data_IF_553985713196
#
_entry.id   IF_553985713196
#
_cell.length_a   1.000
_cell.length_b   1.000
_cell.length_c   1.000
_cell.angle_alpha   90.00
_cell.angle_beta   90.00
_cell.angle_gamma   90.00
#
_symmetry.space_group_name_H-M   'P 1'
#
loop_
_entity.id
_entity.type
_entity.pdbx_description
1 polymer ?
#
# COMPACT_ATOMS: atom_id res chain seq x y z
N UNK A 1 17.57 -15.44 -9.84
CA UNK A 1 16.06 -14.50 -10.16
C UNK A 1 15.01 -15.05 -9.56
N UNK A 2 14.41 -14.02 -8.98
CA UNK A 2 13.48 -14.33 -8.46
C UNK A 2 12.58 -14.74 -9.23
N UNK A 3 11.63 -15.36 -8.76
CA UNK A 3 10.24 -15.53 -10.35
C UNK A 3 9.03 -14.89 -9.62
N UNK A 4 8.65 -14.15 -10.46
CA UNK A 4 7.19 -13.35 -9.89
C UNK A 4 6.00 -14.24 -9.26
N UNK A 5 5.52 -13.67 -8.17
CA UNK A 5 4.92 -14.41 -7.64
C UNK A 5 3.55 -14.79 -8.48
N UNK A 6 2.75 -16.50 -7.96
CA UNK A 6 1.42 -16.51 -8.81
C UNK A 6 0.50 -15.69 -8.72
N UNK A 7 0.23 -15.57 -7.80
CA UNK A 7 -0.86 -14.47 -6.86
C UNK A 7 -0.59 -13.39 -5.77
N UNK A 8 -1.63 -12.91 -5.30
CA UNK A 8 -1.42 -11.82 -4.22
C UNK A 8 -0.55 -11.88 -3.32
N UNK A 9 0.28 -10.76 -3.38
CA UNK A 9 1.25 -10.57 -2.17
C UNK A 9 0.41 -10.09 -0.73
N UNK A 10 0.48 -10.30 0.50
CA UNK A 10 -0.30 -9.40 1.62
C UNK A 10 1.00 -9.71 2.43
N UNK A 11 0.44 -8.49 2.57
CA UNK A 11 1.84 -7.72 4.16
C UNK A 11 0.36 -6.78 5.31
N UNK A 12 1.02 -6.82 6.34
CA UNK A 12 0.76 -6.03 7.56
C UNK A 12 1.63 -4.71 6.94
N UNK A 13 0.55 -3.77 7.18
CA UNK A 13 1.06 -2.64 7.27
C UNK A 13 1.05 -2.13 8.22
N UNK A 14 2.49 -1.83 9.00
CA UNK A 14 2.09 -1.47 10.78
C UNK A 14 2.26 0.74 10.73
N UNK A 15 1.38 0.83 11.00
CA UNK A 15 1.67 2.21 11.08
C UNK A 15 1.57 2.69 12.65
N UNK A 16 2.76 3.37 13.32
CA UNK A 16 2.22 3.51 14.91
C UNK A 16 1.48 4.39 15.02
N UNK A 17 0.33 3.79 16.10
CA UNK A 17 -0.90 4.95 16.68
C UNK A 17 -0.39 6.40 16.68
N UNK A 18 0.56 6.56 17.68
CA UNK A 18 1.11 8.02 17.41
C UNK A 18 2.30 8.29 16.57
N UNK A 19 2.14 7.91 15.36
CA UNK A 19 2.41 8.56 13.84
C UNK A 19 2.67 9.81 13.93
N UNK A 20 3.51 11.28 13.78
CA UNK A 20 3.30 12.43 13.72
C UNK A 20 3.11 12.85 12.45
N UNK A 21 2.20 12.02 11.58
CA UNK A 21 1.70 13.10 10.92
C UNK A 21 0.00 13.17 11.46
N UNK A 22 -0.59 12.12 12.20
CA UNK A 22 -1.80 12.36 13.18
C UNK A 22 -1.82 13.81 13.13
N UNK A 23 -0.90 14.33 14.55
CA UNK A 23 -1.48 15.81 15.43
C UNK A 23 -1.35 17.11 14.24
N UNK A 24 -1.42 17.33 13.70
CA UNK A 24 -1.78 18.14 12.30
C UNK A 24 -2.00 18.51 11.64
N UNK A 25 -3.05 17.38 11.31
CA UNK A 25 -3.77 17.09 10.17
C UNK A 25 -5.68 16.79 10.94
N UNK A 26 -6.27 17.71 10.43
CA UNK A 26 -7.69 17.37 11.06
C UNK A 26 -7.77 17.62 12.39
N UNK A 27 -7.59 18.25 13.23
CA UNK A 27 -7.53 18.90 14.45
C UNK A 27 -9.03 18.31 15.24
N UNK A 28 -8.95 17.21 16.51
CA UNK A 28 -10.26 16.67 16.99
C UNK A 28 -10.47 15.47 16.22
N UNK A 29 -10.07 15.02 14.78
CA UNK A 29 -10.04 13.91 14.03
C UNK A 29 -8.92 13.22 13.63
N UNK A 30 -7.87 12.71 13.98
CA UNK A 30 -6.68 12.43 13.87
C UNK A 30 -7.29 11.09 12.75
N UNK A 31 -6.53 11.61 11.13
CA UNK A 31 -6.74 10.84 10.23
C UNK A 31 -4.97 10.71 9.57
N UNK A 32 -4.60 9.74 9.04
CA UNK A 32 -3.42 9.56 8.44
C UNK A 32 -3.89 10.05 6.71
N UNK A 33 -3.10 10.97 6.30
CA UNK A 33 -3.42 11.90 4.99
C UNK A 33 -3.22 10.63 4.26
N UNK A 34 -3.65 10.65 3.19
CA UNK A 34 -3.46 9.72 1.77
C UNK A 34 -2.02 9.49 1.53
N UNK A 35 -1.27 10.66 1.25
CA UNK A 35 0.00 10.29 0.93
C UNK A 35 1.04 10.11 1.52
N UNK A 36 0.92 9.74 2.83
CA UNK A 36 2.00 8.64 4.55
C UNK A 36 1.44 7.25 3.88
N UNK A 37 0.39 6.88 3.54
CA UNK A 37 -0.57 5.56 3.88
C UNK A 37 -0.05 5.18 2.15
N UNK A 38 0.00 5.47 1.22
CA UNK A 38 0.90 5.51 -0.02
C UNK A 38 2.35 5.53 0.12
N UNK A 39 3.10 6.43 0.93
CA UNK A 39 4.28 6.43 1.34
C UNK A 39 4.84 4.81 2.23
N UNK A 40 4.07 4.49 3.05
CA UNK A 40 4.19 3.60 3.85
C UNK A 40 4.02 2.27 2.40
N UNK A 41 2.90 2.07 2.46
CA UNK A 41 2.48 1.06 1.39
C UNK A 41 3.49 1.11 0.26
N UNK A 42 4.18 1.64 -0.51
CA UNK A 42 5.41 1.64 -1.36
C UNK A 42 6.67 1.09 -0.44
N UNK A 43 6.91 1.65 0.51
CA UNK A 43 8.24 0.86 1.45
C UNK A 43 7.81 -0.36 1.38
N UNK A 44 6.73 -1.19 1.92
CA UNK A 44 6.44 -2.06 2.29
C UNK A 44 6.46 -3.19 0.67
N UNK A 45 6.12 -2.95 -0.28
CA UNK A 45 6.34 -3.16 -1.53
C UNK A 45 7.77 -3.67 -1.99
N UNK A 46 8.89 -2.15 -1.39
CA UNK A 46 10.20 -2.20 -1.59
C UNK A 46 10.82 -3.50 -1.10
N UNK A 47 9.79 -3.91 -0.17
CA UNK A 47 10.60 -5.07 1.25
C UNK A 47 10.53 -5.99 0.63
N UNK A 48 9.73 -6.05 -0.38
CA UNK A 48 9.60 -7.39 -1.08
C UNK A 48 10.50 -7.62 -1.95
N UNK A 49 11.79 -8.36 -2.47
CA UNK A 49 12.67 -8.80 -3.53
C UNK A 49 12.21 -8.95 -5.02
N UNK A 50 10.94 -9.49 -5.33
CA UNK A 50 10.39 -9.52 -6.40
C UNK A 50 9.93 -8.44 -6.64
N UNK A 51 9.04 -8.06 -5.98
CA UNK A 51 8.37 -6.64 -6.15
C UNK A 51 9.23 -5.13 -6.51
N UNK A 52 10.54 -5.13 -5.50
CA UNK A 52 11.54 -3.94 -5.61
C UNK A 52 12.18 -4.41 -7.26
N UNK A 53 12.40 -5.34 -7.83
CA UNK A 53 12.85 -5.73 -8.74
C UNK A 53 11.95 -5.51 -9.66
N UNK A 54 10.85 -5.35 -9.88
CA UNK A 54 9.63 -5.30 -10.50
C UNK A 54 9.36 -3.49 -10.55
N UNK A 55 9.25 -2.59 -9.56
CA UNK A 55 9.09 -1.60 -9.82
C UNK A 55 10.32 -0.54 -10.15
N UNK A 56 11.75 -0.99 -10.14
CA UNK A 56 12.25 -0.39 -10.55
C UNK A 56 12.13 1.12 -9.90
N UNK A 57 13.43 1.78 -9.99
CA UNK A 57 13.56 3.18 -9.15
C UNK A 57 12.99 4.24 -9.39
N UNK A 58 12.20 4.45 -10.22
CA UNK A 58 10.99 5.24 -10.44
C UNK A 58 9.37 4.68 -10.89
N UNK A 59 9.18 4.11 -10.33
CA UNK A 59 7.65 3.39 -10.46
C UNK A 59 6.97 4.73 -10.79
N UNK A 60 5.79 4.68 -11.39
CA UNK A 60 4.47 5.62 -11.56
C UNK A 60 3.31 5.69 -10.53
N UNK A 61 2.74 6.06 -9.70
CA UNK A 61 1.46 6.19 -9.29
C UNK A 61 0.50 6.73 -10.14
N UNK A 62 -0.61 5.63 -10.84
CA UNK A 62 -1.05 6.01 -12.12
C UNK A 62 -2.25 6.13 -11.69
N UNK A 63 -2.78 5.58 -10.12
CA UNK A 63 -4.41 5.61 -10.22
C UNK A 63 -3.97 5.31 -8.45
N UNK A 64 -5.02 6.49 -7.58
CA UNK A 64 -4.92 6.26 -6.44
C UNK A 64 -6.74 6.69 -5.99
N UNK A 65 -6.82 6.24 -4.98
CA UNK A 65 -8.56 6.12 -4.90
C UNK A 65 -8.72 5.87 -2.84
N UNK A 66 -9.00 6.85 -2.59
CA UNK A 66 -9.14 6.62 -0.80
C UNK A 66 -10.28 6.57 -0.74
N UNK A 67 -10.71 6.00 0.14
CA UNK A 67 -12.23 5.23 0.46
C UNK A 67 -12.26 5.24 1.87
N UNK A 68 -11.74 4.89 2.52
CA UNK A 68 -11.82 5.22 4.43
C UNK A 68 -10.38 5.68 5.00
N UNK A 69 -11.14 6.07 5.82
CA UNK A 69 -10.33 7.27 6.71
C UNK A 69 -9.35 5.99 7.36
N UNK A 70 -8.23 6.19 7.83
CA UNK A 70 -7.16 5.66 8.52
C UNK A 70 -7.42 6.77 9.69
N UNK A 71 -7.52 5.58 11.24
CA UNK A 71 -7.01 6.20 12.48
C UNK A 71 -6.32 5.87 13.08
N UNK A 72 -5.80 6.45 14.40
CA UNK A 72 -4.82 5.50 15.02
C UNK A 72 -5.39 4.12 15.48
N UNK A 73 -4.15 3.75 15.68
CA UNK A 73 -4.52 1.84 15.95
C UNK A 73 -5.23 1.45 15.15
N UNK A 74 -5.16 1.56 13.82
CA UNK A 74 -6.28 0.64 13.19
C UNK A 74 -5.02 -0.57 12.26
N UNK A 75 -5.64 -1.59 12.09
CA UNK A 75 -4.93 -2.41 11.73
C UNK A 75 -4.86 -2.49 10.13
N UNK A 76 -3.73 -2.46 9.50
CA UNK A 76 -4.04 -2.48 7.95
C UNK A 76 -2.78 -3.87 7.54
N UNK A 77 -3.55 -3.81 6.19
CA UNK A 77 -2.96 -4.99 5.22
C UNK A 77 -3.16 -4.57 3.67
N UNK A 78 -1.89 -4.86 3.39
CA UNK A 78 -1.52 -4.21 1.94
C UNK A 78 -1.60 -5.32 0.99
N UNK A 79 -2.24 -5.29 -0.19
CA UNK A 79 -2.25 -6.25 -0.92
C UNK A 79 -2.00 -6.05 -2.34
N UNK A 80 -1.52 -6.44 -3.01
CA UNK A 80 -1.21 -6.34 -4.57
C UNK A 80 -0.68 -8.10 -5.61
N UNK A 81 -1.11 -7.17 -6.50
CA UNK A 81 -0.64 -8.30 -7.81
C UNK A 81 0.40 -8.10 -8.37
N UNK A 82 1.56 -8.41 -8.81
CA UNK A 82 2.51 -8.16 -9.46
C UNK A 82 2.11 -9.09 -11.09
N UNK A 83 2.27 -8.37 -12.53
CA UNK A 83 2.02 -8.62 -13.62
C UNK A 83 3.19 -9.61 -14.07
N UNK A 84 2.68 -10.78 -14.87
CA UNK A 84 3.78 -11.42 -15.39
C UNK A 84 4.79 -10.64 -16.20
N UNK A 85 5.67 -11.03 -16.12
CA UNK A 85 7.10 -10.53 -17.20
C UNK A 85 7.53 -9.22 -16.20
N UNK A 86 8.10 -8.36 -17.22
CA UNK A 86 8.79 -6.68 -16.79
C UNK A 86 7.85 -5.96 -17.37
N UNK A 87 8.17 -4.88 -16.78
CA UNK A 87 6.68 -3.63 -16.96
C UNK A 87 5.17 -3.77 -16.75
N UNK A 88 4.58 -2.87 -17.24
CA UNK A 88 3.22 -3.09 -16.83
C UNK A 88 2.86 -2.76 -15.47
N UNK A 89 0.94 -2.69 -14.69
CA UNK A 89 0.91 -2.52 -13.80
C UNK A 89 0.59 -3.27 -12.76
N UNK A 90 0.97 -3.00 -11.56
CA UNK A 90 0.34 -3.53 -10.29
C UNK A 90 -0.79 -2.91 -9.92
N UNK A 91 -1.66 -3.95 -9.33
CA UNK A 91 -3.02 -3.54 -8.65
C UNK A 91 -2.88 -3.37 -7.18
N UNK A 92 -2.76 -2.39 -6.06
CA UNK A 92 -2.97 -2.78 -4.98
C UNK A 92 -4.08 -2.42 -3.96
N UNK A 93 -4.40 -2.61 -3.06
CA UNK A 93 -5.52 -2.21 -2.42
C UNK A 93 -4.61 -2.23 -0.71
N UNK A 94 -4.77 -1.18 0.12
CA UNK A 94 -4.56 -1.37 1.85
C UNK A 94 -6.18 -1.63 1.98
N UNK A 95 -6.68 -2.87 3.24
CA UNK A 95 -7.24 -2.93 3.83
C UNK A 95 -7.32 -2.50 5.34
N UNK A 96 -8.84 -2.33 5.50
CA UNK A 96 -8.89 -1.96 7.29
C UNK A 96 -8.96 -3.43 7.95
N UNK A 97 -8.50 -4.05 8.96
CA UNK A 97 -8.35 -5.31 9.43
C UNK A 97 -9.17 -4.67 10.92
N UNK A 98 -9.83 -5.79 11.29
CA UNK A 98 -10.15 -5.92 13.00
C UNK A 98 -9.59 -6.52 13.82
N UNK A 99 -9.77 -6.28 14.89
CA UNK A 99 -8.75 -7.23 16.23
C UNK A 99 -8.17 -8.64 15.97
N UNK A 100 -9.16 -9.27 15.30
CA UNK A 100 -9.30 -10.79 14.82
C UNK A 100 -8.83 -11.00 13.45
N UNK A 101 -8.20 -9.97 12.30
CA UNK A 101 -7.46 -9.95 11.61
C UNK A 101 -8.46 -10.47 10.32
N UNK A 102 -9.70 -9.89 10.34
CA UNK A 102 -10.86 -9.96 9.49
C UNK A 102 -10.79 -8.65 8.69
N UNK A 103 -10.89 -8.85 7.23
CA UNK A 103 -11.01 -7.44 6.98
C UNK A 103 -12.66 -6.67 6.68
N UNK A 104 -12.02 -5.59 6.95
CA UNK A 104 -13.87 -5.21 7.38
C UNK A 104 -13.83 -4.03 6.84
N UNK A 105 -13.19 -3.33 5.84
CA UNK A 105 -13.08 -2.51 4.69
C UNK A 105 -11.70 -2.47 4.28
N UNK A 106 -11.79 -1.56 3.18
CA UNK A 106 -10.64 -0.59 2.29
C UNK A 106 -10.33 0.58 2.81
N UNK A 107 -9.15 0.97 2.79
CA UNK A 107 -8.57 2.08 2.82
C UNK A 107 -8.35 2.95 1.68
N UNK A 108 -7.84 2.51 0.59
CA UNK A 108 -7.17 2.79 -0.53
C UNK A 108 -7.14 1.81 -1.68
N UNK A 109 -7.21 2.24 -2.88
CA UNK A 109 -7.06 1.11 -3.87
C UNK A 109 -6.24 1.69 -5.18
N UNK A 110 -5.68 1.30 -5.97
CA UNK A 110 -5.07 1.80 -6.99
C UNK A 110 -4.40 1.03 -8.26
N UNK A 111 -3.22 1.91 -8.84
CA UNK A 111 -2.38 1.11 -9.66
C UNK A 111 -1.11 1.84 -9.66
N UNK A 112 -0.09 1.12 -9.74
CA UNK A 112 1.13 1.26 -9.88
C UNK A 112 2.25 0.85 -10.94
N UNK A 113 3.09 1.50 -11.91
CA UNK A 113 3.19 1.22 -12.90
C UNK A 113 4.92 1.20 -12.68
N UNK A 114 5.28 -0.03 -12.83
CA UNK A 114 6.88 -0.05 -13.36
C UNK A 114 7.71 0.68 -14.11
N UNK A 115 8.41 1.77 -13.46
CA UNK A 115 9.65 1.94 -14.58
C UNK A 115 9.93 1.13 -15.81
N UNK A 116 9.92 2.44 -16.40
CA UNK A 116 9.93 2.23 -18.02
C UNK A 116 8.90 0.99 -18.91
N UNK A 117 7.84 1.07 -17.97
CA UNK A 117 6.57 0.40 -18.34
C UNK A 117 6.30 1.09 -19.74
N UNK A 118 5.47 0.85 -20.96
CA UNK A 118 4.55 1.65 -21.71
C UNK A 118 3.95 1.77 -21.69
#
# INVERSE_FOLDING_TARGET
>A
MPSVPSGPLRVALPIAADHPSYPGHFPGQPILPGVVLLAELMEAMRRDAATAAWLGEAPQLTQAKFITAVRPGQALEAEWTLPGGSGGRARFEVRLLAADGQVIGVAASGQIQAEGAP
#
